data_IF_358724165250
#
_entry.id   IF_358724165250
#
_cell.length_a   1.000
_cell.length_b   1.000
_cell.length_c   1.000
_cell.angle_alpha   90.00
_cell.angle_beta   90.00
_cell.angle_gamma   90.00
#
_symmetry.space_group_name_H-M   'P 1'
#
loop_
_entity.id
_entity.type
_entity.pdbx_description
1 polymer ?
#
# COMPACT_ATOMS: atom_id res chain seq x y z
N UNK A 1 2.52 -4.46 -8.32
CA UNK A 1 3.80 -4.68 -9.68
C UNK A 1 4.49 -5.92 -9.72
N UNK A 2 4.99 -6.90 -8.83
CA UNK A 2 5.51 -8.09 -9.28
C UNK A 2 4.79 -9.07 -9.73
N UNK A 3 3.38 -8.93 -8.96
CA UNK A 3 2.05 -9.97 -9.24
C UNK A 3 1.73 -9.58 -10.91
N UNK A 4 1.96 -7.96 -10.89
CA UNK A 4 1.02 -8.16 -12.33
C UNK A 4 2.11 -8.07 -13.28
N UNK A 5 3.73 -8.11 -13.57
CA UNK A 5 4.42 -8.78 -14.23
C UNK A 5 4.81 -10.35 -14.19
N UNK A 6 5.00 -11.03 -13.51
CA UNK A 6 4.79 -12.40 -13.08
C UNK A 6 3.63 -12.45 -14.12
N UNK A 7 2.37 -12.43 -13.42
CA UNK A 7 1.15 -12.28 -14.06
C UNK A 7 1.05 -12.11 -15.65
N UNK A 8 1.70 -11.74 -16.04
CA UNK A 8 1.96 -11.57 -17.49
C UNK A 8 2.91 -12.46 -18.69
N UNK A 9 4.01 -12.49 -17.78
CA UNK A 9 5.05 -13.39 -17.93
C UNK A 9 4.55 -14.99 -18.08
N UNK A 10 3.03 -15.14 -17.51
CA UNK A 10 2.38 -16.40 -17.71
C UNK A 10 2.72 -17.29 -16.71
N UNK A 11 3.32 -16.74 -15.47
CA UNK A 11 2.98 -17.42 -14.08
C UNK A 11 2.34 -17.59 -13.40
N UNK A 12 1.74 -18.09 -12.54
CA UNK A 12 0.58 -18.64 -11.52
C UNK A 12 1.08 -18.14 -10.90
N UNK A 13 0.94 -16.79 -10.20
CA UNK A 13 0.93 -16.03 -9.01
C UNK A 13 0.25 -16.32 -7.99
N UNK A 14 0.46 -16.04 -7.12
CA UNK A 14 0.06 -16.23 -5.08
C UNK A 14 0.27 -15.14 -4.64
N UNK A 15 -0.84 -14.00 -4.40
CA UNK A 15 -0.45 -12.60 -3.52
C UNK A 15 -1.36 -13.22 -2.31
N UNK A 16 -0.85 -12.69 -1.20
CA UNK A 16 -1.18 -12.27 0.07
C UNK A 16 -0.84 -10.39 0.25
N UNK A 17 -1.85 -10.14 0.53
CA UNK A 17 -1.99 -9.03 1.07
C UNK A 17 -2.86 -8.24 2.05
N UNK A 18 -2.11 -7.32 2.33
CA UNK A 18 -3.51 -6.92 3.69
C UNK A 18 -2.72 -4.82 4.04
N UNK A 19 -4.47 -4.29 4.33
CA UNK A 19 -5.79 -5.46 4.39
C UNK A 19 -6.47 -4.74 3.06
N UNK A 20 -7.77 -5.63 3.49
CA UNK A 20 -8.81 -5.02 1.73
C UNK A 20 -9.85 -3.98 1.94
N UNK A 21 -10.20 -3.77 0.70
CA UNK A 21 -10.55 -2.63 0.64
C UNK A 21 -12.50 -2.62 0.82
N UNK A 22 -12.55 -3.60 0.21
CA UNK A 22 -14.50 -4.05 -0.07
C UNK A 22 -14.12 -5.32 0.93
N UNK A 23 -13.94 -6.88 0.32
CA UNK A 23 -13.81 -7.36 0.82
C UNK A 23 -12.41 -8.50 1.00
N UNK A 24 -12.48 -9.61 1.75
CA UNK A 24 -11.89 -10.40 2.65
C UNK A 24 -10.97 -11.04 1.20
N UNK A 25 -11.59 -11.70 0.45
CA UNK A 25 -10.99 -12.22 -1.04
C UNK A 25 -9.90 -11.27 -1.73
N UNK A 26 -9.84 -10.23 -1.31
CA UNK A 26 -8.94 -9.09 -2.07
C UNK A 26 -7.57 -9.56 -1.66
N UNK A 27 -7.36 -9.84 -0.34
CA UNK A 27 -6.22 -11.11 0.56
C UNK A 27 -5.53 -11.61 0.14
N UNK A 28 -6.35 -12.34 -0.60
CA UNK A 28 -5.88 -13.59 -1.72
C UNK A 28 -6.08 -13.62 -2.97
N UNK A 29 -5.16 -13.61 -3.91
CA UNK A 29 -5.64 -13.75 -5.17
C UNK A 29 -4.43 -14.60 -5.91
N UNK A 30 -4.91 -15.63 -6.47
CA UNK A 30 -4.53 -16.51 -7.60
C UNK A 30 -4.49 -16.09 -9.08
N UNK A 31 -3.46 -16.18 -9.81
CA UNK A 31 -3.35 -15.51 -11.41
C UNK A 31 -3.90 -14.17 -11.65
N UNK A 32 -3.78 -13.06 -10.47
CA UNK A 32 -4.04 -11.91 -10.47
C UNK A 32 -5.74 -11.60 -10.37
N UNK A 33 -5.98 -12.44 -9.95
CA UNK A 33 -8.11 -12.38 -9.38
C UNK A 33 -8.16 -12.91 -8.16
N UNK A 34 -9.02 -12.23 -7.11
CA UNK A 34 -9.14 -12.92 -5.84
C UNK A 34 -9.85 -13.66 -6.15
N UNK A 35 -9.51 -14.77 -5.25
CA UNK A 35 -10.11 -16.28 -4.63
C UNK A 35 -11.76 -16.01 -4.23
N UNK A 36 -12.35 -17.10 -5.12
CA UNK A 36 -13.74 -17.34 -4.27
C UNK A 36 -14.20 -17.62 -2.94
N UNK A 37 -15.45 -17.29 -2.43
CA UNK A 37 -15.79 -17.64 -1.20
C UNK A 37 -15.74 -18.67 -0.82
N UNK A 38 -15.93 -19.44 -1.61
CA UNK A 38 -16.35 -21.58 -1.36
C UNK A 38 -14.55 -21.85 -1.27
N UNK A 39 -14.00 -21.73 -2.21
CA UNK A 39 -12.39 -21.81 -1.90
C UNK A 39 -11.56 -20.92 -0.63
N UNK A 40 -12.10 -19.91 -0.12
CA UNK A 40 -11.23 -19.58 0.83
C UNK A 40 -12.10 -19.90 1.94
N UNK A 41 -13.26 -20.78 2.09
CA UNK A 41 -14.18 -21.28 3.11
C UNK A 41 -13.67 -22.78 3.25
N UNK A 42 -13.07 -23.38 2.32
CA UNK A 42 -12.22 -25.30 2.21
C UNK A 42 -11.37 -24.39 2.85
N UNK A 43 -10.33 -23.58 2.72
CA UNK A 43 -8.88 -23.44 3.23
C UNK A 43 -9.11 -23.12 4.50
N UNK A 44 -10.18 -22.37 4.66
CA UNK A 44 -10.11 -21.81 6.63
C UNK A 44 -10.98 -23.22 7.04
N UNK A 45 -11.67 -24.51 6.72
CA UNK A 45 -11.62 -25.14 7.59
C UNK A 45 -10.65 -26.16 7.17
N UNK A 46 -9.28 -26.60 6.39
CA UNK A 46 -8.14 -27.41 6.13
C UNK A 46 -7.65 -26.87 7.33
N UNK A 47 -7.78 -25.46 7.91
CA UNK A 47 -6.70 -24.69 8.84
C UNK A 47 -7.19 -25.13 10.03
N UNK A 48 -8.33 -24.96 10.30
CA UNK A 48 -9.37 -25.23 11.44
C UNK A 48 -8.99 -26.35 12.10
N UNK A 49 -9.16 -27.48 11.14
CA UNK A 49 -8.64 -28.82 11.49
C UNK A 49 -7.55 -29.33 11.66
N UNK A 50 -6.79 -28.41 10.97
CA UNK A 50 -5.39 -28.87 11.37
C UNK A 50 -4.73 -27.70 12.89
N UNK A 51 -4.97 -26.82 13.40
CA UNK A 51 -4.22 -26.51 14.25
C UNK A 51 -4.92 -27.05 15.68
N UNK A 52 -6.05 -27.45 15.39
CA UNK A 52 -6.29 -28.18 17.11
C UNK A 52 -6.72 -27.39 17.74
N UNK A 53 -6.08 -27.21 19.17
CA UNK A 53 -5.74 -26.09 20.46
C UNK A 53 -5.08 -25.53 20.69
N UNK A 54 -4.26 -25.09 19.13
CA UNK A 54 -3.31 -24.18 18.82
C UNK A 54 -4.02 -23.03 18.42
N UNK A 55 -3.93 -21.68 19.84
CA UNK A 55 -4.57 -20.61 19.27
C UNK A 55 -3.85 -20.01 18.46
N UNK A 56 -4.73 -19.23 16.96
CA UNK A 56 -4.47 -18.04 16.07
C UNK A 56 -4.92 -17.18 15.78
N UNK A 57 -4.54 -15.90 15.86
CA UNK A 57 -4.72 -14.60 15.67
C UNK A 57 -5.40 -14.74 13.97
N UNK A 58 -6.01 -13.24 14.08
CA UNK A 58 -6.81 -13.79 12.72
C UNK A 58 -5.85 -13.39 11.67
N UNK A 59 -4.82 -12.84 11.64
CA UNK A 59 -3.76 -13.01 10.81
C UNK A 59 -2.49 -14.00 10.56
N UNK A 60 -2.38 -14.54 11.92
CA UNK A 60 -1.99 -15.84 10.99
C UNK A 60 -2.91 -16.79 10.48
N UNK A 61 -4.43 -17.26 11.33
CA UNK A 61 -5.03 -17.72 10.48
C UNK A 61 -5.54 -17.24 8.98
N UNK A 62 -5.81 -16.67 8.98
CA UNK A 62 -5.39 -15.87 7.00
C UNK A 62 -4.35 -16.12 6.48
N UNK A 63 -3.07 -16.02 6.64
CA UNK A 63 -1.58 -16.47 6.14
C UNK A 63 -1.36 -17.95 6.26
N UNK A 64 -1.80 -18.64 6.98
CA UNK A 64 -2.38 -20.37 6.92
C UNK A 64 -3.10 -20.62 5.41
N UNK A 65 -4.19 -20.00 5.53
CA UNK A 65 -5.66 -20.42 4.79
C UNK A 65 -4.57 -19.95 3.22
N UNK A 66 -4.06 -18.68 3.08
CA UNK A 66 -3.41 -18.49 1.94
C UNK A 66 -2.40 -19.43 1.44
N UNK A 67 -1.78 -19.51 2.14
CA UNK A 67 -0.67 -20.82 2.06
C UNK A 67 -1.11 -21.89 1.38
N UNK A 68 -2.45 -22.72 2.09
CA UNK A 68 -2.80 -24.09 1.64
C UNK A 68 -3.41 -23.82 0.03
N UNK A 69 -4.22 -22.63 -0.10
CA UNK A 69 -4.66 -22.38 -0.87
C UNK A 69 -3.72 -21.95 -2.50
N UNK A 70 -2.64 -21.22 -1.73
CA UNK A 70 -1.26 -21.76 -2.99
C UNK A 70 -0.62 -23.13 -3.23
N UNK A 71 -0.63 -23.89 -2.47
CA UNK A 71 -0.36 -25.17 -2.53
C UNK A 71 -0.65 -26.20 -3.34
N UNK A 72 -2.97 -25.71 -3.06
CA UNK A 72 -3.73 -26.49 -3.83
C UNK A 72 -3.70 -26.04 -5.55
N UNK A 73 -3.54 -24.97 -5.35
CA UNK A 73 -3.67 -24.81 -7.02
C UNK A 73 -2.25 -24.20 -7.31
N UNK A 74 -1.15 -24.78 -6.94
CA UNK A 74 0.48 -24.90 -7.74
C UNK A 74 0.53 -23.62 -8.08
N UNK A 75 0.71 -23.00 -7.58
CA UNK A 75 1.31 -21.42 -7.58
C UNK A 75 2.74 -21.23 -7.90
N UNK A 76 3.32 -20.83 -9.21
CA UNK A 76 4.57 -20.98 -9.47
C UNK A 76 5.34 -19.76 -8.46
N UNK A 77 4.96 -19.10 -8.43
CA UNK A 77 5.38 -17.82 -7.21
C UNK A 77 4.34 -17.19 -6.06
N UNK A 78 4.52 -17.24 -4.71
CA UNK A 78 3.89 -17.23 -3.80
C UNK A 78 4.66 -15.22 -3.37
N UNK A 79 3.87 -14.35 -3.70
CA UNK A 79 4.08 -13.34 -3.07
C UNK A 79 3.26 -12.56 -1.86
N UNK A 80 4.18 -12.43 -0.79
CA UNK A 80 3.68 -12.30 0.47
C UNK A 80 4.13 -10.86 1.11
N UNK A 81 2.54 -9.98 1.34
CA UNK A 81 2.98 -8.83 2.42
C UNK A 81 2.70 -9.22 3.81
N UNK A 82 4.13 -8.74 4.27
CA UNK A 82 3.97 -8.48 5.81
C UNK A 82 2.84 -7.54 6.62
N UNK A 83 2.41 -8.09 7.48
CA UNK A 83 0.74 -7.42 8.39
C UNK A 83 1.35 -6.43 9.13
N UNK A 84 2.75 -6.88 9.90
CA UNK A 84 2.96 -5.87 10.86
C UNK A 84 4.11 -6.00 11.07
N UNK A 85 5.09 -5.46 10.98
CA UNK A 85 6.68 -5.38 11.15
C UNK A 85 7.35 -6.14 10.25
N UNK A 86 8.22 -7.30 10.96
CA UNK A 86 8.24 -7.97 10.05
C UNK A 86 9.28 -9.52 10.74
N UNK A 87 10.07 -9.49 11.62
CA UNK A 87 10.54 -10.07 12.21
C UNK A 87 9.53 -11.30 13.81
N UNK A 88 8.84 -11.04 13.89
CA UNK A 88 7.70 -11.70 14.38
C UNK A 88 6.43 -11.49 14.07
N UNK A 89 6.14 -11.37 12.68
CA UNK A 89 4.82 -11.21 11.40
C UNK A 89 4.68 -12.96 11.14
N UNK A 90 3.49 -13.53 10.93
CA UNK A 90 3.12 -14.69 10.14
C UNK A 90 3.92 -15.42 8.90
N UNK A 91 4.05 -14.32 7.96
CA UNK A 91 4.06 -14.62 6.89
C UNK A 91 5.67 -14.54 6.70
N UNK A 92 6.51 -14.36 8.33
CA UNK A 92 8.04 -14.79 8.08
C UNK A 92 8.04 -15.90 9.08
N UNK A 93 7.30 -16.78 9.11
CA UNK A 93 7.10 -18.44 9.38
C UNK A 93 7.53 -18.99 7.74
N UNK A 94 8.02 -18.14 6.40
CA UNK A 94 8.05 -19.19 5.47
C UNK A 94 9.30 -18.04 4.93
N UNK A 95 10.34 -18.90 4.49
CA UNK A 95 11.48 -18.57 4.00
C UNK A 95 11.51 -17.90 2.39
N UNK A 96 12.15 -16.64 2.66
CA UNK A 96 11.58 -16.04 1.21
C UNK A 96 12.57 -16.06 0.28
N UNK A 97 12.79 -16.65 -0.97
CA UNK A 97 14.26 -16.43 -2.00
C UNK A 97 14.29 -14.68 -2.58
N UNK A 98 13.42 -13.57 -2.18
CA UNK A 98 13.92 -12.46 -1.72
C UNK A 98 13.20 -11.93 -1.02
N UNK A 99 13.77 -11.38 0.18
CA UNK A 99 12.69 -10.36 0.76
C UNK A 99 12.74 -9.05 -0.03
N UNK A 100 11.95 -7.80 0.65
CA UNK A 100 12.00 -6.73 0.16
C UNK A 100 11.36 -5.66 1.16
N UNK A 101 12.37 -4.80 1.56
CA UNK A 101 11.88 -3.64 2.70
C UNK A 101 11.69 -2.30 2.11
N UNK A 102 10.38 -1.83 1.66
CA UNK A 102 10.12 -1.04 0.68
C UNK A 102 10.71 0.87 1.14
N UNK A 103 10.46 0.72 2.69
CA UNK A 103 10.62 1.74 3.12
C UNK A 103 10.11 2.06 4.71
N UNK A 104 10.91 3.15 5.25
CA UNK A 104 10.81 2.79 6.70
C UNK A 104 9.71 4.25 7.26
N UNK A 105 9.24 4.47 8.04
CA UNK A 105 8.35 5.61 8.75
C UNK A 105 7.82 5.20 9.94
N UNK A 106 7.69 6.48 10.82
CA UNK A 106 6.94 6.28 12.15
C UNK A 106 5.46 5.98 11.81
N UNK A 107 5.22 4.59 12.31
CA UNK A 107 4.25 4.36 12.19
C UNK A 107 3.89 2.95 12.89
N UNK A 108 2.64 2.83 13.92
CA UNK A 108 2.36 1.70 14.70
C UNK A 108 3.27 1.23 15.57
N UNK A 109 3.76 2.68 16.35
CA UNK A 109 4.93 2.88 17.24
C UNK A 109 4.51 2.25 18.66
N UNK A 110 3.61 2.05 19.00
CA UNK A 110 2.92 1.57 20.20
C UNK A 110 3.78 -0.58 20.20
N UNK A 111 3.68 -0.66 19.09
CA UNK A 111 4.84 -2.18 18.60
C UNK A 111 5.89 -1.90 18.14
N UNK A 112 5.75 -1.40 17.56
CA UNK A 112 7.50 -1.29 16.47
C UNK A 112 8.48 -0.95 17.32
N UNK A 113 7.85 0.16 18.50
CA UNK A 113 8.72 1.21 19.19
C UNK A 113 8.99 2.83 18.05
N UNK A 114 9.38 3.62 18.81
CA UNK A 114 9.48 5.04 18.70
C UNK A 114 10.56 5.64 17.69
N UNK A 115 11.13 4.69 17.60
CA UNK A 115 12.18 5.47 16.22
C UNK A 115 11.98 4.59 15.08
N UNK A 116 13.03 5.27 13.79
CA UNK A 116 13.26 4.37 12.98
C UNK A 116 14.02 3.57 12.81
N UNK A 117 15.14 3.66 13.87
CA UNK A 117 15.67 2.77 13.89
C UNK A 117 15.21 1.20 14.58
N UNK A 118 14.56 1.30 15.54
CA UNK A 118 13.37 0.33 16.15
C UNK A 118 12.75 -0.56 14.86
N UNK A 119 12.03 0.44 14.34
CA UNK A 119 11.18 -0.31 13.08
C UNK A 119 11.79 -0.80 12.65
N UNK A 120 12.83 -0.32 11.54
CA UNK A 120 14.04 -0.99 10.93
C UNK A 120 14.74 -2.38 11.33
N UNK A 121 14.78 -2.28 12.60
CA UNK A 121 15.20 -3.63 13.25
C UNK A 121 13.90 -4.86 12.86
N UNK A 122 13.29 -4.54 13.06
CA UNK A 122 11.61 -4.99 12.99
C UNK A 122 11.19 -5.69 11.51
N UNK A 123 11.60 -4.40 10.55
CA UNK A 123 11.25 -4.84 9.37
C UNK A 123 12.41 -5.59 8.57
N UNK A 124 13.42 -5.79 9.08
CA UNK A 124 14.96 -6.47 8.66
C UNK A 124 15.05 -7.40 9.04
N UNK A 125 14.07 -7.77 9.88
CA UNK A 125 13.82 -9.75 10.67
C UNK A 125 13.10 -10.78 9.53
N UNK A 126 13.11 -10.13 8.53
CA UNK A 126 12.34 -10.77 7.38
C UNK A 126 13.40 -11.84 6.50
N UNK A 127 14.48 -10.74 6.25
CA UNK A 127 16.01 -10.99 5.62
C UNK A 127 16.66 -12.44 6.08
N UNK A 128 16.62 -13.01 4.82
CA UNK A 128 17.71 -14.74 5.64
C UNK A 128 18.87 -14.61 4.77
N UNK A 129 19.80 -15.14 4.83
CA UNK A 129 21.28 -15.94 4.92
C UNK A 129 21.56 -16.23 2.98
N UNK A 130 22.09 -15.39 2.73
CA UNK A 130 22.70 -15.93 0.98
C UNK A 130 21.62 -15.33 0.48
N UNK A 131 20.30 -14.66 0.95
CA UNK A 131 19.49 -14.55 -0.22
C UNK A 131 19.17 -12.95 -0.37
N UNK A 132 18.93 -12.67 -1.40
CA UNK A 132 18.51 -10.84 -2.12
C UNK A 132 17.85 -10.21 -0.79
N UNK A 133 18.07 -9.33 0.14
CA UNK A 133 17.92 -8.66 1.09
C UNK A 133 17.44 -6.89 0.31
N UNK A 134 16.26 -6.45 -0.32
CA UNK A 134 16.65 -5.25 -0.83
C UNK A 134 15.61 -3.85 0.05
N UNK A 135 16.41 -3.25 -0.32
CA UNK A 135 15.83 -1.84 0.16
C UNK A 135 15.36 -0.73 -0.20
N UNK A 136 14.63 0.04 -0.33
CA UNK A 136 13.94 0.45 -1.48
C UNK A 136 13.98 1.92 -1.31
N UNK A 137 14.52 2.98 -0.48
CA UNK A 137 14.82 3.91 -0.16
C UNK A 137 15.89 4.73 -0.09
N UNK A 138 16.08 6.02 -0.30
CA UNK A 138 17.34 6.35 -0.08
C UNK A 138 17.67 6.58 1.22
N UNK A 139 16.90 6.86 2.07
CA UNK A 139 16.81 7.40 3.68
C UNK A 139 17.31 5.96 4.63
N UNK A 140 18.09 5.15 4.81
CA UNK A 140 18.35 3.56 5.16
C UNK A 140 18.88 3.59 6.81
N UNK A 141 17.98 3.01 7.56
CA UNK A 141 18.37 3.42 9.03
C UNK A 141 19.50 2.60 9.23
N UNK A 142 20.51 2.55 9.92
CA UNK A 142 21.46 1.83 10.43
C UNK A 142 21.43 0.10 10.64
N UNK A 143 19.98 0.33 11.37
CA UNK A 143 20.07 -1.53 11.56
C UNK A 143 19.39 -2.29 10.43
N UNK A 144 19.37 -1.85 9.59
CA UNK A 144 18.93 -2.47 8.38
C UNK A 144 19.84 -2.90 7.44
N UNK A 145 20.70 -2.58 6.71
CA UNK A 145 22.36 -2.95 6.65
C UNK A 145 23.47 -3.73 7.96
N UNK A 146 23.06 -3.61 9.11
CA UNK A 146 23.74 -3.70 10.03
C UNK A 146 22.95 -5.54 10.65
N UNK A 147 22.09 -5.56 10.15
CA UNK A 147 21.43 -6.81 10.02
C UNK A 147 21.42 -7.72 9.00
N UNK A 148 21.20 -7.16 7.88
CA UNK A 148 21.77 -7.97 6.64
C UNK A 148 22.87 -8.25 6.84
N UNK A 149 24.05 -7.55 7.30
CA UNK A 149 25.38 -8.20 7.46
C UNK A 149 25.36 -8.61 8.69
N UNK A 150 24.99 -9.14 9.80
CA UNK A 150 25.00 -10.14 10.68
C UNK A 150 24.71 -11.44 10.21
N UNK A 151 23.66 -11.20 9.39
CA UNK A 151 23.05 -12.79 9.09
C UNK A 151 23.70 -13.39 7.41
N UNK A 152 24.56 -12.13 7.15
CA UNK A 152 25.04 -13.06 5.72
C UNK A 152 24.40 -13.07 4.64
N UNK A 153 22.89 -11.58 4.48
CA UNK A 153 22.56 -11.43 3.34
C UNK A 153 22.81 -10.89 2.57
N UNK A 154 22.62 -11.11 0.96
CA UNK A 154 22.93 -10.21 0.06
C UNK A 154 22.04 -9.04 -0.26
N UNK A 155 22.38 -8.05 0.71
CA UNK A 155 21.94 -6.39 1.16
C UNK A 155 22.17 -5.62 -0.26
N UNK A 156 20.90 -5.22 -0.79
CA UNK A 156 21.13 -4.45 -2.19
C UNK A 156 20.18 -3.11 -1.59
N UNK A 157 20.90 -1.53 -2.11
CA UNK A 157 19.58 -0.82 -1.75
C UNK A 157 19.41 0.14 -2.98
N UNK A 158 18.41 1.07 -3.08
CA UNK A 158 18.27 1.88 -4.03
C UNK A 158 19.37 2.90 -3.41
N UNK A 159 19.80 3.45 -5.23
CA UNK A 159 20.24 4.29 -4.64
C UNK A 159 22.66 4.20 -4.93
N UNK A 160 22.57 3.39 -4.34
CA UNK A 160 23.46 2.43 -4.48
C UNK A 160 24.03 1.10 -5.50
N UNK A 161 23.48 0.11 -5.08
CA UNK A 161 23.03 -0.94 -6.06
C UNK A 161 22.43 -1.46 -6.95
N UNK A 162 21.06 -0.55 -7.27
CA UNK A 162 20.47 -0.27 -7.74
C UNK A 162 19.95 1.06 -7.87
N UNK A 163 19.56 1.74 -9.29
CA UNK A 163 19.05 3.40 -9.19
C UNK A 163 18.22 3.51 -10.46
N UNK A 164 17.10 4.42 -10.80
CA UNK A 164 16.73 4.76 -11.70
C UNK A 164 17.12 6.25 -12.38
N UNK A 165 16.85 6.36 -13.73
CA UNK A 165 16.89 7.96 -14.35
C UNK A 165 15.51 8.24 -14.23
N UNK A 166 15.18 9.19 -14.85
CA UNK A 166 13.73 9.66 -15.09
C UNK A 166 14.08 10.39 -16.56
N UNK A 167 13.55 10.52 -17.26
CA UNK A 167 12.78 10.89 -18.88
C UNK A 167 11.63 11.75 -18.58
N UNK A 168 11.33 12.68 -19.86
CA UNK A 168 10.09 13.60 -19.97
C UNK A 168 8.52 12.43 -19.88
N UNK A 169 9.05 11.22 -20.58
CA UNK A 169 8.18 9.82 -21.37
C UNK A 169 8.53 8.70 -20.58
N UNK A 170 9.33 8.50 -20.09
CA UNK A 170 9.58 7.00 -19.99
C UNK A 170 11.16 7.57 -18.95
N UNK A 171 11.40 5.77 -18.09
CA UNK A 171 12.19 6.24 -17.21
C UNK A 171 13.71 4.90 -17.29
N UNK A 172 14.98 4.74 -16.93
CA UNK A 172 15.48 3.38 -17.09
C UNK A 172 15.46 3.58 -15.31
N UNK A 173 15.76 1.72 -15.29
CA UNK A 173 16.46 1.35 -14.46
C UNK A 173 17.80 0.76 -14.69
N UNK A 174 18.76 0.88 -13.56
CA UNK A 174 19.88 0.23 -13.05
C UNK A 174 20.35 -0.34 -12.35
N UNK A 175 20.50 -1.96 -12.81
CA UNK A 175 20.54 -2.76 -11.45
C UNK A 175 22.36 -3.60 -11.56
N UNK A 176 22.24 -4.50 -10.98
CA UNK A 176 23.79 -5.39 -10.53
C UNK A 176 23.43 -6.34 -11.69
N UNK A 177 22.50 -6.79 -11.94
CA UNK A 177 22.67 -7.95 -13.04
C UNK A 177 21.80 -8.01 -14.24
N UNK A 178 21.07 -6.47 -14.39
CA UNK A 178 21.05 -5.78 -15.72
C UNK A 178 20.41 -4.91 -15.61
N UNK A 179 20.23 -3.92 -16.91
CA UNK A 179 19.50 -2.57 -17.21
C UNK A 179 18.03 -2.79 -17.73
N UNK A 180 17.51 -1.91 -17.40
CA UNK A 180 15.95 -2.07 -18.06
C UNK A 180 15.98 -0.49 -18.43
N UNK A 181 15.66 -0.35 -20.29
CA UNK A 181 15.88 1.34 -21.04
C UNK A 181 14.45 1.33 -21.40
N UNK A 182 13.82 2.54 -21.57
CA UNK A 182 12.58 2.60 -21.99
C UNK A 182 11.21 2.35 -21.54
N UNK A 183 11.28 2.40 -20.29
CA UNK A 183 10.56 1.60 -19.68
C UNK A 183 9.09 3.53 -18.80
N UNK A 184 8.00 2.73 -19.41
CA UNK A 184 6.68 3.66 -19.36
C UNK A 184 7.08 3.83 -17.80
N UNK A 185 6.16 4.91 -17.43
CA UNK A 185 5.91 5.07 -15.59
C UNK A 185 4.38 4.46 -15.22
N UNK A 186 4.90 3.81 -13.96
CA UNK A 186 3.78 3.31 -13.65
C UNK A 186 2.82 3.67 -13.89
N UNK A 187 1.66 3.35 -13.87
CA UNK A 187 0.12 3.64 -13.97
C UNK A 187 -0.53 4.26 -12.91
N UNK A 188 -0.01 3.38 -11.58
CA UNK A 188 0.09 3.74 -10.42
C UNK A 188 0.68 5.61 -10.46
N UNK A 189 -0.38 6.57 -9.85
CA UNK A 189 0.78 8.24 -9.73
C UNK A 189 1.40 7.85 -8.42
N UNK A 190 2.19 8.78 -8.67
CA UNK A 190 3.05 9.48 -7.35
C UNK A 190 4.14 9.63 -7.54
N UNK A 191 5.29 10.11 -7.16
CA UNK A 191 7.21 10.17 -7.35
C UNK A 191 7.25 9.03 -6.83
N UNK A 192 6.97 8.20 -5.90
CA UNK A 192 7.94 6.86 -4.83
C UNK A 192 7.31 5.79 -5.83
N UNK A 193 5.96 5.77 -7.39
CA UNK A 193 5.83 4.49 -7.58
C UNK A 193 6.75 4.72 -8.36
N UNK A 194 7.75 4.79 -8.65
CA UNK A 194 9.02 4.56 -9.67
C UNK A 194 10.35 4.32 -8.90
N UNK A 195 10.18 4.12 -6.88
CA UNK A 195 10.80 3.69 -6.32
C UNK A 195 10.37 2.57 -6.33
N UNK A 196 9.60 2.44 -5.88
CA UNK A 196 8.62 1.25 -5.77
C UNK A 196 8.96 0.06 -7.18
N UNK A 197 8.97 0.67 -8.18
CA UNK A 197 9.19 -0.34 -9.37
C UNK A 197 10.74 -0.52 -9.67
N UNK A 198 11.51 0.52 -9.22
CA UNK A 198 13.12 0.05 -8.98
C UNK A 198 12.82 -1.35 -7.93
N UNK A 199 12.28 -1.29 -7.26
CA UNK A 199 12.50 -2.34 -6.20
C UNK A 199 11.96 -3.73 -6.92
N UNK A 200 10.55 -3.84 -7.28
CA UNK A 200 10.25 -4.89 -7.70
C UNK A 200 11.16 -5.21 -9.07
N UNK A 201 11.58 -4.15 -10.18
CA UNK A 201 12.91 -4.57 -10.88
C UNK A 201 13.86 -5.43 -10.43
N UNK A 202 14.71 -4.55 -9.49
CA UNK A 202 15.40 -5.49 -8.84
C UNK A 202 15.27 -6.92 -8.19
N UNK A 203 14.00 -6.97 -7.59
CA UNK A 203 13.78 -8.33 -7.65
C UNK A 203 13.55 -9.74 -8.14
N UNK A 204 13.28 -8.69 -9.85
CA UNK A 204 12.92 -9.45 -10.88
C UNK A 204 14.62 -10.09 -11.34
N UNK A 205 15.14 -9.01 -11.36
CA UNK A 205 16.62 -9.40 -11.78
C UNK A 205 16.90 -10.40 -10.92
N UNK A 206 17.04 -10.19 -9.51
CA UNK A 206 17.87 -11.43 -8.71
C UNK A 206 16.72 -12.56 -8.64
N UNK A 207 16.03 -12.70 -9.53
CA UNK A 207 15.43 -13.89 -9.55
C UNK A 207 14.93 -14.18 -10.95
N UNK A 208 15.70 -14.27 -11.66
CA UNK A 208 16.05 -13.76 -13.18
C UNK A 208 16.22 -15.39 -13.91
N UNK A 209 17.14 -16.05 -12.87
CA UNK A 209 17.38 -17.31 -13.35
C UNK A 209 16.15 -18.63 -13.26
N UNK A 210 15.45 -18.33 -11.86
CA UNK A 210 13.95 -19.54 -11.92
C UNK A 210 12.87 -17.87 -12.34
N UNK A 211 12.61 -17.23 -12.44
CA UNK A 211 11.46 -16.35 -12.85
C UNK A 211 11.57 -15.62 -13.93
N UNK A 212 12.10 -15.40 -15.64
CA UNK A 212 12.72 -15.19 -16.24
C UNK A 212 11.62 -14.04 -16.94
N UNK A 213 11.25 -12.86 -17.01
CA UNK A 213 10.68 -12.17 -17.47
C UNK A 213 11.00 -11.14 -18.80
N UNK A 214 10.21 -10.65 -19.83
CA UNK A 214 10.92 -9.98 -20.90
C UNK A 214 11.06 -8.33 -20.55
N UNK A 215 11.35 -8.12 -20.96
CA UNK A 215 11.05 -6.62 -21.24
C UNK A 215 10.41 -5.74 -21.86
N UNK A 216 9.26 -6.78 -22.51
CA UNK A 216 7.60 -6.83 -22.61
C UNK A 216 6.95 -6.75 -21.84
N UNK A 217 6.85 -7.93 -20.82
CA UNK A 217 6.27 -8.30 -19.44
C UNK A 217 6.30 -7.33 -18.73
N UNK A 218 7.66 -6.49 -18.71
CA UNK A 218 7.88 -5.44 -17.65
C UNK A 218 7.10 -4.54 -17.71
N UNK A 219 6.85 -4.12 -19.22
CA UNK A 219 6.17 -2.77 -19.93
C UNK A 219 5.07 -2.67 -19.54
N UNK A 220 4.17 -3.95 -19.57
CA UNK A 220 2.97 -4.63 -20.11
C UNK A 220 2.36 -4.18 -18.47
N UNK A 221 3.40 -5.38 -17.83
CA UNK A 221 3.49 -4.99 -16.07
C UNK A 221 3.71 -3.74 -15.27
N UNK A 222 4.26 -2.76 -16.00
CA UNK A 222 3.87 -1.52 -15.11
C UNK A 222 2.45 -0.63 -15.72
N UNK A 223 2.15 -0.52 -16.95
CA UNK A 223 1.01 -0.38 -17.45
C UNK A 223 0.04 -0.50 -17.08
N UNK A 224 -0.62 -1.74 -16.87
CA UNK A 224 -1.67 -2.47 -16.70
C UNK A 224 -1.86 -2.46 -14.81
N UNK A 225 -1.09 -1.74 -14.45
CA UNK A 225 -1.48 -1.70 -12.14
C UNK A 225 -2.49 -1.27 -12.24
N UNK A 226 -3.60 -2.06 -11.83
CA UNK A 226 -4.68 -0.80 -10.75
C UNK A 226 -4.71 -1.44 -9.64
N UNK A 227 -4.72 -0.59 -8.57
CA UNK A 227 -4.59 -0.85 -7.33
C UNK A 227 -5.53 0.29 -6.76
N UNK A 228 -6.85 -0.17 -6.44
CA UNK A 228 -8.10 0.95 -5.57
C UNK A 228 -7.87 1.54 -4.51
N UNK A 229 -7.85 3.01 -4.47
CA UNK A 229 -7.83 3.84 -3.45
C UNK A 229 -6.17 4.17 -3.49
N UNK A 230 -5.34 3.96 -4.24
CA UNK A 230 -4.12 4.58 -4.55
C UNK A 230 -4.17 5.42 -5.12
N UNK A 231 -4.52 6.68 -4.97
CA UNK A 231 -4.33 8.02 -6.09
C UNK A 231 -5.44 8.06 -7.08
N UNK A 232 -6.39 6.80 -7.04
CA UNK A 232 -7.50 6.45 -7.82
C UNK A 232 -8.34 7.67 -8.39
N UNK A 233 -8.05 7.81 -9.72
CA UNK A 233 -9.02 8.87 -10.42
C UNK A 233 -9.95 8.71 -11.23
N UNK A 234 -11.25 8.76 -10.66
CA UNK A 234 -12.14 8.09 -11.54
C UNK A 234 -12.64 9.42 -12.57
N UNK A 235 -12.98 8.45 -13.84
CA UNK A 235 -13.55 9.66 -14.54
C UNK A 235 -14.64 10.48 -14.42
N UNK A 236 -14.85 11.34 -14.91
CA UNK A 236 -15.78 12.76 -14.77
C UNK A 236 -15.14 14.04 -14.55
N UNK A 237 -16.54 14.54 -13.80
CA UNK A 237 -16.11 16.19 -13.70
C UNK A 237 -17.17 16.39 -12.57
N UNK A 238 -17.06 16.81 -11.12
CA UNK A 238 -15.31 17.14 -11.04
C UNK A 238 -14.68 16.30 -10.96
N UNK A 239 -13.59 16.01 -11.06
CA UNK A 239 -12.19 14.97 -10.78
C UNK A 239 -12.49 14.38 -9.46
N UNK A 240 -12.80 12.87 -8.95
CA UNK A 240 -12.71 12.39 -8.29
C UNK A 240 -11.77 11.84 -7.72
N UNK A 241 -11.22 11.92 -6.46
CA UNK A 241 -9.51 11.23 -6.12
C UNK A 241 -9.84 10.37 -5.22
N UNK A 242 -9.60 9.19 -4.86
CA UNK A 242 -9.34 8.06 -4.10
C UNK A 242 -8.60 7.85 -3.21
N UNK A 243 -7.89 8.03 -2.23
CA UNK A 243 -6.74 7.48 -1.49
C UNK A 243 -6.83 7.29 0.12
N UNK A 244 -6.36 5.72 0.32
CA UNK A 244 -6.33 5.26 1.51
C UNK A 244 -5.29 5.51 2.53
N UNK A 245 -4.60 7.11 2.72
CA UNK A 245 -3.74 7.60 3.23
C UNK A 245 -3.92 7.99 4.48
N UNK A 246 -3.31 7.74 5.60
CA UNK A 246 -4.10 7.97 6.55
C UNK A 246 -2.94 8.03 7.98
N UNK A 247 -1.43 8.30 7.52
CA UNK A 247 -0.53 8.83 8.16
C UNK A 247 -0.04 9.96 7.60
N UNK A 248 0.42 10.27 8.53
CA UNK A 248 1.71 11.86 8.26
C UNK A 248 2.27 11.38 6.40
N UNK A 249 3.48 10.87 6.71
CA UNK A 249 3.94 10.30 5.79
C UNK A 249 3.19 9.84 3.80
N UNK A 250 2.26 8.76 4.18
CA UNK A 250 0.75 9.16 3.35
C UNK A 250 0.56 10.33 2.64
N UNK A 251 -0.05 11.00 3.84
CA UNK A 251 -0.49 12.30 3.59
C UNK A 251 0.37 13.38 3.05
N UNK A 252 1.32 13.04 3.30
CA UNK A 252 2.53 14.35 2.46
C UNK A 252 2.24 13.54 1.22
N UNK A 253 2.61 12.44 0.85
CA UNK A 253 2.91 12.19 -0.73
C UNK A 253 1.27 12.61 -0.86
N UNK A 254 0.62 12.24 -0.64
CA UNK A 254 -0.75 12.48 -1.69
C UNK A 254 -0.53 14.13 -1.59
N UNK A 255 -0.34 14.93 -0.86
CA UNK A 255 -0.54 16.45 -0.84
C UNK A 255 0.29 16.78 -2.42
N UNK A 256 1.71 16.27 -1.83
CA UNK A 256 2.61 16.07 -3.49
C UNK A 256 1.67 16.20 -4.39
N UNK A 257 0.97 14.86 -4.81
CA UNK A 257 0.43 14.39 -6.03
C UNK A 257 -1.10 15.51 -6.18
N UNK A 258 -1.63 16.15 -5.48
CA UNK A 258 -2.25 16.27 -5.47
C UNK A 258 -1.97 18.31 -6.07
N UNK A 259 -0.47 18.66 -5.48
CA UNK A 259 -0.26 19.52 -6.49
C UNK A 259 0.10 19.73 -7.67
N UNK A 260 0.62 18.66 -7.89
CA UNK A 260 0.95 18.00 -9.51
C UNK A 260 -0.26 17.97 -10.53
N UNK A 261 -1.41 17.92 -9.76
CA UNK A 261 -2.65 17.40 -10.80
C UNK A 261 -2.94 18.57 -11.96
N UNK A 262 -2.52 19.77 -11.48
CA UNK A 262 -2.64 21.21 -11.86
C UNK A 262 -3.68 22.13 -11.45
N UNK A 263 -4.21 23.04 -11.73
CA UNK A 263 -5.30 24.39 -10.67
C UNK A 263 -6.68 23.46 -11.00
N UNK A 264 -7.00 23.41 -10.08
CA UNK A 264 -8.66 23.23 -9.73
C UNK A 264 -9.08 24.59 -9.05
N UNK A 265 -10.28 24.88 -9.19
CA UNK A 265 -11.22 26.15 -8.58
C UNK A 265 -11.02 25.69 -7.17
N UNK A 266 -11.44 24.90 -6.66
CA UNK A 266 -11.21 24.08 -4.82
C UNK A 266 -11.51 22.92 -4.86
N UNK A 267 -11.30 22.72 -4.07
CA UNK A 267 -10.79 20.66 -3.05
C UNK A 267 -11.54 20.91 -2.26
N UNK A 268 -12.62 19.91 -2.43
CA UNK A 268 -13.50 19.41 -1.15
C UNK A 268 -13.24 18.17 -1.01
N UNK A 269 -12.56 18.21 0.65
CA UNK A 269 -12.43 16.80 1.02
C UNK A 269 -13.50 16.11 1.79
N UNK A 270 -13.81 14.81 1.82
CA UNK A 270 -14.25 13.90 2.17
C UNK A 270 -13.93 12.73 3.17
N UNK A 271 -13.56 13.23 4.22
CA UNK A 271 -12.59 13.00 5.46
C UNK A 271 -13.09 11.82 6.70
N UNK A 272 -13.03 10.72 6.79
CA UNK A 272 -13.03 9.91 7.89
C UNK A 272 -11.46 9.05 8.19
N UNK A 273 -11.64 9.19 9.74
CA UNK A 273 -10.19 8.32 9.84
C UNK A 273 -10.28 7.44 11.42
N UNK A 274 -9.34 6.88 11.50
CA UNK A 274 -9.06 6.00 12.70
C UNK A 274 -8.68 6.76 14.35
N UNK A 275 -9.04 6.83 15.44
CA UNK A 275 -9.06 7.86 16.53
C UNK A 275 -7.67 7.43 16.75
N UNK A 276 -7.40 6.15 17.00
CA UNK A 276 -5.34 5.73 17.19
C UNK A 276 -4.87 6.73 16.38
N UNK A 277 -4.93 7.12 15.12
CA UNK A 277 -4.01 7.53 14.23
C UNK A 277 -3.75 9.32 14.65
N UNK A 278 -2.79 9.91 14.22
CA UNK A 278 -2.30 11.42 14.20
C UNK A 278 -3.09 12.15 13.52
N UNK A 279 -4.71 12.54 14.06
CA UNK A 279 -5.77 12.79 12.77
C UNK A 279 -5.03 13.75 12.87
N UNK A 280 -4.74 14.79 14.19
CA UNK A 280 -3.97 16.54 13.89
C UNK A 280 -2.89 16.90 13.13
N UNK A 281 -1.75 15.90 13.13
CA UNK A 281 -0.63 16.03 12.12
C UNK A 281 -1.26 15.49 10.36
N UNK A 282 -2.05 14.87 10.20
CA UNK A 282 -2.92 14.61 8.99
C UNK A 282 -3.62 15.95 8.57
N UNK A 283 -4.64 16.19 8.96
CA UNK A 283 -5.07 17.57 8.92
C UNK A 283 -3.84 18.82 8.61
N UNK A 284 -2.71 18.91 9.28
CA UNK A 284 -2.29 19.62 9.67
C UNK A 284 -1.64 19.90 7.62
N UNK A 285 -1.10 18.79 7.37
CA UNK A 285 -0.37 19.06 5.93
C UNK A 285 -1.94 18.96 4.88
N UNK A 286 -2.66 18.45 5.15
CA UNK A 286 -3.77 18.49 4.27
C UNK A 286 -4.46 19.93 4.08
N UNK A 287 -3.81 20.72 5.33
CA UNK A 287 -5.18 22.44 5.26
C UNK A 287 -4.55 23.36 4.23
N UNK A 288 -3.94 23.04 3.60
CA UNK A 288 -3.38 24.11 2.83
C UNK A 288 -3.54 23.74 0.94
N UNK A 289 -4.20 22.60 1.07
CA UNK A 289 -4.92 21.60 0.23
C UNK A 289 -6.34 21.77 -0.20
N UNK A 290 -6.96 22.07 0.96
CA UNK A 290 -8.93 21.56 1.03
C UNK A 290 -9.05 23.03 1.11
N UNK A 291 -10.08 23.53 0.48
CA UNK A 291 -11.06 24.74 0.91
C UNK A 291 -12.06 24.13 1.58
N UNK A 292 -12.53 23.15 1.63
CA UNK A 292 -14.03 22.43 2.27
C UNK A 292 -14.04 20.88 2.98
N UNK A 293 -13.73 20.77 4.16
CA UNK A 293 -14.07 19.42 4.33
C UNK A 293 -15.45 18.47 5.02
N UNK A 294 -15.79 17.93 4.39
CA UNK A 294 -16.70 17.06 4.81
C UNK A 294 -16.60 15.46 5.57
N UNK A 295 -16.96 16.19 6.79
CA UNK A 295 -16.61 14.99 8.05
C UNK A 295 -17.26 13.83 8.09
N UNK A 296 -16.86 12.89 7.83
CA UNK A 296 -18.13 11.85 8.36
C UNK A 296 -17.49 10.29 9.25
N UNK A 297 -18.02 9.91 10.26
CA UNK A 297 -18.16 8.88 11.13
C UNK A 297 -17.08 7.51 10.44
N UNK A 298 -16.27 7.01 11.01
CA UNK A 298 -15.78 5.80 10.65
C UNK A 298 -16.28 4.60 11.19
N UNK A 299 -17.89 3.78 11.11
CA UNK A 299 -18.53 2.44 11.81
C UNK A 299 -17.90 1.59 12.04
N UNK A 300 -16.16 1.84 13.14
CA UNK A 300 -15.77 0.88 13.56
C UNK A 300 -15.51 0.91 15.03
N UNK A 301 -15.07 -0.11 16.04
CA UNK A 301 -14.80 0.15 17.49
C UNK A 301 -13.48 1.59 17.44
N UNK A 302 -12.18 1.36 16.47
CA UNK A 302 -11.82 2.81 16.84
C UNK A 302 -11.89 3.70 15.40
N UNK A 303 -13.04 3.66 15.16
CA UNK A 303 -13.59 5.01 14.25
C UNK A 303 -13.58 6.28 14.79
N UNK A 304 -13.03 7.40 14.23
CA UNK A 304 -13.66 8.44 14.89
C UNK A 304 -14.84 9.32 14.50
N UNK A 305 -15.46 9.65 15.91
CA UNK A 305 -17.14 10.73 14.83
C UNK A 305 -16.56 11.73 14.55
N UNK A 306 -17.48 12.40 13.50
CA UNK A 306 -17.58 13.40 12.97
C UNK A 306 -17.14 15.16 13.46
N UNK A 307 -17.32 14.70 14.60
CA UNK A 307 -17.27 15.71 15.79
C UNK A 307 -16.04 15.80 16.42
N UNK A 308 -15.68 14.63 16.63
CA UNK A 308 -14.07 14.54 17.13
C UNK A 308 -12.96 14.79 15.50
N UNK A 309 -13.22 14.79 14.56
CA UNK A 309 -12.79 15.07 13.66
C UNK A 309 -12.98 16.86 13.16
N UNK A 310 -13.60 17.92 13.69
CA UNK A 310 -14.31 18.61 13.75
C UNK A 310 -13.50 19.58 14.77
N UNK A 311 -13.31 18.74 15.89
CA UNK A 311 -12.19 19.62 16.99
C UNK A 311 -10.76 19.83 16.80
N UNK A 312 -10.52 19.12 15.49
CA UNK A 312 -9.67 19.08 15.26
C UNK A 312 -8.73 19.96 14.54
N UNK A 313 -9.94 20.04 13.48
CA UNK A 313 -10.07 21.53 12.15
C UNK A 313 -10.29 23.06 13.33
N UNK A 314 -10.97 22.99 14.63
CA UNK A 314 -11.32 24.16 15.03
C UNK A 314 -9.91 24.44 15.82
N UNK A 315 -9.19 23.01 15.92
CA UNK A 315 -8.02 23.92 16.84
C UNK A 315 -6.81 24.48 15.90
N UNK A 316 -7.27 24.52 15.03
CA UNK A 316 -6.35 25.49 13.45
C UNK A 316 -7.30 26.59 13.17
N UNK A 317 -8.38 26.39 13.33
CA UNK A 317 -9.52 27.93 13.07
C UNK A 317 -10.01 27.59 11.77
N UNK A 318 -9.97 26.23 11.69
CA UNK A 318 -10.86 25.90 10.18
C UNK A 318 -11.95 25.57 10.21
N UNK A 319 -12.34 25.30 11.83
CA UNK A 319 -13.76 24.91 11.99
C UNK A 319 -15.05 25.69 10.82
N UNK A 320 -14.83 26.59 10.89
CA UNK A 320 -16.05 27.40 9.75
C UNK A 320 -16.01 26.81 8.11
N UNK A 321 -14.86 26.06 7.71
CA UNK A 321 -14.97 25.36 6.37
C UNK A 321 -15.33 23.83 6.54
N UNK A 322 -15.83 23.22 7.68
CA UNK A 322 -16.04 22.08 7.56
C UNK A 322 -17.57 21.61 8.30
N UNK A 323 -18.06 20.97 7.60
CA UNK A 323 -19.52 20.12 7.84
C UNK A 323 -19.28 18.70 8.29
N UNK A 324 -20.07 18.47 9.55
CA UNK A 324 -20.27 16.84 10.07
C UNK A 324 -21.43 16.10 9.15
N UNK A 325 -21.42 15.05 8.74
CA UNK A 325 -22.63 14.24 8.10
C UNK A 325 -22.53 12.61 9.45
N UNK A 326 -23.63 12.32 9.08
CA UNK A 326 -24.39 11.02 9.81
C UNK A 326 -23.01 9.88 9.37
N UNK A 327 -23.03 9.71 7.89
CA UNK A 327 -22.19 8.54 7.19
C UNK A 327 -20.89 9.23 6.04
N UNK A 328 -19.75 8.64 5.84
CA UNK A 328 -19.27 9.01 4.61
C UNK A 328 -19.55 9.43 3.50
N UNK A 329 -20.83 8.21 3.23
CA UNK A 329 -21.70 7.88 1.89
C UNK A 329 -22.66 9.28 1.95
N UNK A 330 -23.06 9.96 2.69
CA UNK A 330 -23.76 11.32 3.03
C UNK A 330 -22.13 12.24 2.87
N UNK A 331 -21.51 12.76 3.57
CA UNK A 331 -20.21 13.06 3.12
C UNK A 331 -20.20 13.33 1.62
N UNK A 332 -19.76 12.22 1.23
CA UNK A 332 -19.40 12.16 -0.15
C UNK A 332 -20.24 12.87 -0.96
N UNK A 333 -21.89 12.37 -1.10
CA UNK A 333 -23.07 12.90 -1.63
C UNK A 333 -23.29 14.76 -1.31
N UNK A 334 -22.91 15.09 -0.55
CA UNK A 334 -22.63 16.34 -0.20
C UNK A 334 -21.72 17.24 -0.65
N UNK A 335 -20.13 16.82 -1.01
CA UNK A 335 -19.39 16.87 -1.85
C UNK A 335 -19.59 16.92 -3.22
N UNK A 336 -20.26 15.82 -3.61
CA UNK A 336 -20.39 15.99 -5.02
C UNK A 336 -21.56 17.12 -5.49
N UNK A 337 -22.75 17.45 -4.67
CA UNK A 337 -23.47 18.03 -5.00
C UNK A 337 -23.05 19.69 -4.88
N UNK A 338 -22.02 20.08 -3.82
CA UNK A 338 -21.45 21.67 -3.79
C UNK A 338 -20.27 21.78 -4.63
N UNK A 339 -19.39 20.83 -5.12
CA UNK A 339 -18.58 20.66 -6.37
C UNK A 339 -18.99 21.42 -7.86
N UNK A 340 -18.23 21.82 -8.55
CA UNK A 340 -18.43 22.86 -9.22
C UNK A 340 -17.76 21.44 -10.99
N UNK A 341 -17.66 21.49 -11.69
CA UNK A 341 -17.00 20.65 -13.11
C UNK A 341 -15.51 21.08 -12.43
N UNK A 342 -14.97 22.07 -12.69
CA UNK A 342 -13.86 22.76 -12.27
C UNK A 342 -12.79 22.37 -10.72
N UNK A 343 -13.42 22.01 -10.13
CA UNK A 343 -13.19 21.26 -8.60
C UNK A 343 -12.66 20.00 -8.72
N UNK A 344 -12.17 19.57 -7.76
CA UNK A 344 -11.83 18.36 -7.42
C UNK A 344 -12.45 17.68 -6.22
N UNK A 345 -12.64 16.56 -5.95
CA UNK A 345 -12.78 15.90 -4.87
C UNK A 345 -11.84 14.89 -4.57
N UNK A 346 -11.23 15.31 -2.86
CA UNK A 346 -10.62 14.05 -2.40
C UNK A 346 -11.44 13.41 -1.36
N UNK A 347 -11.21 11.72 -1.68
CA UNK A 347 -11.72 10.84 -0.29
C UNK A 347 -10.26 10.41 0.24
N UNK A 348 -10.26 10.57 1.73
CA UNK A 348 -9.36 10.30 2.13
C UNK A 348 -9.70 10.03 3.70
N UNK A 349 -8.00 9.21 4.19
CA UNK A 349 -7.88 9.46 5.96
C UNK A 349 -8.06 7.45 6.72
N UNK A 350 -8.43 7.12 5.66
CA UNK A 350 -8.63 5.46 5.94
C UNK A 350 -9.57 4.87 4.62
N UNK A 351 -9.06 2.84 4.94
CA UNK A 351 -9.65 2.23 4.22
C UNK A 351 -11.14 2.06 3.86
N UNK A 352 -11.32 2.22 5.43
CA UNK A 352 -12.69 2.57 6.08
C UNK A 352 -13.56 3.65 4.82
N UNK A 353 -12.71 4.53 4.75
CA UNK A 353 -13.71 5.95 4.44
C UNK A 353 -13.58 5.92 2.44
N UNK A 354 -12.29 5.28 2.01
CA UNK A 354 -12.76 4.73 0.45
C UNK A 354 -12.99 3.51 0.37
N UNK A 355 -13.33 2.58 1.02
CA UNK A 355 -14.84 1.77 1.04
C UNK A 355 -16.28 1.74 0.99
N UNK A 356 -16.21 2.65 1.99
CA UNK A 356 -17.75 3.49 1.81
C UNK A 356 -18.04 4.24 1.14
N UNK A 357 -17.19 5.04 0.59
CA UNK A 357 -17.68 5.96 -0.74
C UNK A 357 -17.69 5.04 -2.04
N UNK A 358 -16.56 3.88 -2.19
CA UNK A 358 -16.64 2.95 -3.48
C UNK A 358 -17.77 1.91 -3.54
N UNK A 359 -18.86 1.86 -2.64
CA UNK A 359 -19.81 1.32 -2.46
C UNK A 359 -21.25 1.70 -2.93
N UNK A 360 -20.85 2.88 -2.80
CA UNK A 360 -21.76 3.99 -3.21
C UNK A 360 -21.69 4.64 -4.68
N UNK A 361 -20.62 4.45 -5.51
CA UNK A 361 -20.26 4.81 -7.09
C UNK A 361 -21.45 4.10 -7.88
#
# INVERSE_FOLDING_TARGET
MLEGILGIAGYRTGLYTSPHLLSYNERVRIGRAPVDDASLCLAFQAVEAARGDTPLTYFEFGTLAAVVLFVERKVDVAILEVGLGGRLDAVNAFDANCAIVTNIGLDHTEYLGSTLEAIGREKAGIYRSGTPALFGDDDVPVTIPHRAKQIGADFQRLGVDFRFSRQDTQWQFHGRRGNHHGLPYPALRGGYQIKNASVALAALDELKDKLPVTLQDIKRGLLELDLPGRFQVLPGRPAVILDVAHNTAAVTVLAQQLGHMGRFRRTHAVFGMLKDKDIASVIGVMADFVDTWYLGPIKATRGASAEHLLSHLAARGQAGTADCYPTIALAYQAACRAASQDDRIIVFGSFYTVADVIRHL
#
